data_IF_438225764593
#
_entry.id   IF_438225764593
#
_cell.length_a   1.000
_cell.length_b   1.000
_cell.length_c   1.000
_cell.angle_alpha   90.00
_cell.angle_beta   90.00
_cell.angle_gamma   90.00
#
_symmetry.space_group_name_H-M   'P 1'
#
loop_
_entity.id
_entity.type
_entity.pdbx_description
1 polymer ?
#
# COMPACT_ATOMS: atom_id res chain seq x y z
N UNK A 1 1.64 6.20 14.14
CA UNK A 1 1.59 7.69 14.13
C UNK A 1 2.37 8.57 14.38
N UNK A 2 2.56 8.87 15.61
CA UNK A 2 3.80 10.08 15.77
C UNK A 2 4.75 9.96 15.79
N UNK A 3 5.54 8.73 15.86
CA UNK A 3 6.84 8.34 15.07
C UNK A 3 6.76 8.97 13.28
N UNK A 4 6.14 8.36 12.70
CA UNK A 4 5.49 8.34 10.98
C UNK A 4 5.73 10.25 10.71
N UNK A 5 4.99 10.61 11.57
CA UNK A 5 4.57 12.20 11.34
C UNK A 5 5.97 13.19 11.45
N UNK A 6 6.74 12.45 13.04
CA UNK A 6 8.08 13.16 13.11
C UNK A 6 8.88 12.98 11.80
N UNK A 7 9.18 11.51 11.63
CA UNK A 7 10.33 11.36 10.74
C UNK A 7 9.86 12.04 9.36
N UNK A 8 8.47 11.86 8.58
CA UNK A 8 8.01 12.28 7.84
C UNK A 8 8.80 14.35 7.93
N UNK A 9 8.22 14.30 8.87
CA UNK A 9 8.30 16.06 8.99
C UNK A 9 10.09 16.56 8.87
N UNK A 10 10.97 15.90 9.14
CA UNK A 10 12.15 15.65 9.27
C UNK A 10 12.73 15.71 7.88
N UNK A 11 12.26 14.79 7.25
CA UNK A 11 12.35 14.22 5.67
C UNK A 11 12.03 15.47 4.87
N UNK A 12 10.72 15.98 5.25
CA UNK A 12 10.26 16.71 4.39
C UNK A 12 11.04 18.06 4.58
N UNK A 13 11.36 18.84 5.53
CA UNK A 13 11.74 20.49 5.75
C UNK A 13 13.31 20.26 5.62
N UNK A 14 14.26 19.24 6.18
CA UNK A 14 16.04 19.36 5.72
C UNK A 14 16.34 18.73 4.09
N UNK A 15 16.56 19.78 3.51
CA UNK A 15 16.60 20.09 2.01
C UNK A 15 18.06 18.95 1.97
N UNK A 16 18.97 18.48 2.74
CA UNK A 16 19.92 17.84 2.33
C UNK A 16 19.63 16.58 2.30
N UNK A 17 18.61 15.86 3.21
CA UNK A 17 17.87 14.71 3.29
C UNK A 17 17.12 14.78 2.44
N UNK A 18 16.49 15.35 1.92
CA UNK A 18 15.05 15.67 0.87
C UNK A 18 15.91 15.01 -0.38
N UNK A 19 17.07 15.65 -0.60
CA UNK A 19 17.79 15.36 -2.06
C UNK A 19 18.69 14.32 -2.17
N UNK A 20 18.67 13.31 -0.97
CA UNK A 20 19.30 11.82 -1.13
C UNK A 20 18.02 11.19 -1.86
N UNK A 21 18.50 10.44 -2.77
CA UNK A 21 17.95 9.64 -4.18
C UNK A 21 17.07 8.41 -2.75
N UNK A 22 17.77 7.97 -1.74
CA UNK A 22 17.96 7.02 -0.94
C UNK A 22 16.51 7.55 -0.30
N UNK A 23 16.25 8.62 -0.01
CA UNK A 23 15.26 9.43 1.28
C UNK A 23 13.81 9.19 0.26
N UNK A 24 13.76 9.32 -0.83
CA UNK A 24 12.53 10.03 -1.90
C UNK A 24 11.26 8.28 -1.72
N UNK A 25 12.28 7.14 -1.82
CA UNK A 25 11.47 5.54 -1.62
C UNK A 25 10.97 6.34 -0.05
N UNK A 26 12.17 6.52 0.99
CA UNK A 26 11.57 6.44 2.16
C UNK A 26 9.97 7.37 2.22
N UNK A 27 10.41 8.62 1.58
CA UNK A 27 9.14 9.20 1.87
C UNK A 27 7.88 8.92 1.79
N UNK A 28 8.24 8.25 0.51
CA UNK A 28 7.06 7.77 -0.10
C UNK A 28 6.43 6.39 0.77
N UNK A 29 6.95 5.84 1.03
CA UNK A 29 6.59 4.79 2.28
C UNK A 29 6.07 5.37 3.24
N UNK A 30 6.64 6.17 4.00
CA UNK A 30 5.89 6.58 5.29
C UNK A 30 4.99 7.32 4.82
N UNK A 31 4.42 7.80 3.78
CA UNK A 31 3.67 9.11 3.36
C UNK A 31 2.26 7.70 2.85
N UNK A 32 2.40 6.33 2.82
CA UNK A 32 1.30 5.26 2.58
C UNK A 32 1.42 4.79 3.74
N UNK A 33 2.35 4.81 4.49
CA UNK A 33 1.95 4.07 5.95
C UNK A 33 1.21 4.62 6.62
N UNK A 34 1.29 6.34 6.50
CA UNK A 34 0.59 7.14 7.14
C UNK A 34 -1.09 7.69 6.93
N UNK A 35 -1.23 7.26 5.49
CA UNK A 35 -2.58 7.10 4.99
C UNK A 35 -3.30 5.96 5.54
N UNK A 36 -2.55 4.34 5.27
CA UNK A 36 -3.08 3.46 5.77
C UNK A 36 -2.75 3.23 7.24
N UNK A 37 -2.21 4.28 8.24
CA UNK A 37 -2.45 4.46 9.70
C UNK A 37 -3.65 5.22 9.94
N UNK A 38 -3.65 6.89 8.78
CA UNK A 38 -4.95 7.34 8.94
C UNK A 38 -6.62 6.99 8.55
N UNK A 39 -6.57 6.04 8.27
CA UNK A 39 -7.95 5.56 7.21
C UNK A 39 -7.83 4.06 7.91
N UNK A 40 -7.39 2.85 8.13
CA UNK A 40 -7.91 1.54 8.44
C UNK A 40 -7.50 1.90 10.07
N UNK A 41 -6.82 1.91 10.59
CA UNK A 41 -6.39 2.17 12.30
C UNK A 41 -8.01 2.57 13.20
N UNK A 42 -8.23 3.80 12.61
CA UNK A 42 -9.83 4.29 13.45
C UNK A 42 -10.49 2.91 13.06
N UNK A 43 -10.94 2.88 11.46
CA UNK A 43 -12.05 1.75 11.11
C UNK A 43 -11.58 0.55 11.60
N UNK A 44 -10.69 -0.17 12.12
CA UNK A 44 -10.14 -1.67 12.87
C UNK A 44 -10.66 -1.26 14.24
N UNK A 45 -10.55 -0.12 14.82
CA UNK A 45 -10.57 0.18 16.11
C UNK A 45 -12.09 0.62 16.63
N UNK A 46 -12.86 0.96 15.26
CA UNK A 46 -13.82 1.56 15.73
C UNK A 46 -15.08 0.07 15.74
N UNK A 47 -14.84 -0.96 14.92
CA UNK A 47 -15.28 -2.23 14.35
C UNK A 47 -14.83 -3.10 16.00
N UNK A 48 -13.81 -2.91 16.46
CA UNK A 48 -13.41 -3.73 17.69
C UNK A 48 -14.36 -2.95 19.22
N UNK A 49 -15.26 -1.69 19.00
CA UNK A 49 -15.69 -1.03 20.42
C UNK A 49 -16.88 -1.48 19.98
N UNK A 50 -17.27 -1.85 18.47
CA UNK A 50 -18.97 -1.80 18.18
C UNK A 50 -19.48 -4.24 18.09
N UNK A 51 -18.05 -4.45 18.05
CA UNK A 51 -17.76 -5.88 17.80
C UNK A 51 -18.76 -6.48 16.78
N UNK A 52 -19.22 -7.21 16.16
CA UNK A 52 -19.81 -7.79 15.23
C UNK A 52 -21.67 -7.40 14.55
N UNK A 53 -21.89 -6.15 15.75
CA UNK A 53 -23.18 -5.32 15.53
C UNK A 53 -22.65 -4.47 14.72
N UNK A 54 -21.82 -3.69 14.07
CA UNK A 54 -21.32 -2.79 13.41
C UNK A 54 -21.83 -2.76 11.79
N UNK A 55 -23.29 -2.26 11.77
CA UNK A 55 -23.22 -2.96 10.20
C UNK A 55 -22.81 -1.54 9.12
N UNK A 56 -22.34 -1.86 8.36
CA UNK A 56 -21.93 -0.79 7.52
C UNK A 56 -22.65 -1.20 5.86
N UNK A 57 -22.63 0.01 4.95
CA UNK A 57 -23.27 -0.14 3.45
C UNK A 57 -22.33 -0.72 3.18
N UNK A 58 -23.08 -1.77 1.89
CA UNK A 58 -21.78 -2.54 0.74
C UNK A 58 -20.80 -1.69 0.32
N UNK A 59 -21.28 -0.28 -0.09
CA UNK A 59 -20.18 0.70 -0.66
C UNK A 59 -18.81 1.07 0.39
N UNK A 60 -19.12 1.46 1.11
CA UNK A 60 -18.43 2.05 2.31
C UNK A 60 -17.49 0.22 2.85
N UNK A 61 -18.43 -0.72 2.45
CA UNK A 61 -17.27 -2.10 2.91
C UNK A 61 -16.70 -2.31 1.59
N UNK A 62 -16.72 -2.16 0.23
CA UNK A 62 -16.13 -2.15 -0.69
C UNK A 62 -14.89 -1.17 -0.95
N UNK A 63 -15.64 0.11 -0.34
CA UNK A 63 -14.83 1.51 -0.05
C UNK A 63 -13.07 1.20 0.38
N UNK A 64 -13.65 0.18 1.68
CA UNK A 64 -12.58 0.11 2.79
C UNK A 64 -11.72 -1.07 2.71
N UNK A 65 -12.42 -2.29 2.12
CA UNK A 65 -11.80 -3.16 1.59
C UNK A 65 -10.96 -2.55 0.49
N UNK A 66 -11.02 -1.98 -0.31
CA UNK A 66 -9.96 -1.56 -1.37
C UNK A 66 -8.68 -0.50 -0.51
N UNK A 67 -9.01 0.39 0.36
CA UNK A 67 -8.12 0.94 1.04
C UNK A 67 -7.17 0.51 1.44
N UNK A 68 -7.68 -0.23 2.20
CA UNK A 68 -7.15 -1.56 3.16
C UNK A 68 -6.08 -2.30 2.19
N UNK A 69 -6.06 -3.53 1.47
CA UNK A 69 -5.43 -4.31 0.31
C UNK A 69 -4.55 -3.49 -0.09
N UNK A 70 -5.27 -2.16 -0.75
CA UNK A 70 -4.12 -1.17 -1.63
C UNK A 70 -2.92 -0.70 -1.00
N UNK A 71 -3.55 0.24 0.07
CA UNK A 71 -2.21 0.97 1.08
C UNK A 71 -1.32 -0.33 1.27
N UNK A 72 -1.81 -1.71 2.27
CA UNK A 72 -1.54 -2.69 2.70
C UNK A 72 -0.18 -3.40 1.48
N UNK A 73 -0.64 -3.19 0.51
CA UNK A 73 0.04 -4.15 -0.67
C UNK A 73 0.99 -3.50 -1.61
N UNK A 74 0.71 -2.01 -1.45
CA UNK A 74 1.44 -0.98 -1.61
C UNK A 74 3.19 -0.66 -0.76
N UNK A 75 2.85 -1.09 0.20
CA UNK A 75 3.90 -0.99 1.44
C UNK A 75 4.83 -2.29 1.24
N UNK A 76 4.37 -3.32 0.72
CA UNK A 76 5.37 -4.24 0.54
C UNK A 76 6.22 -3.80 -0.66
N UNK A 77 5.38 -3.59 -1.58
CA UNK A 77 5.58 -3.94 -2.93
C UNK A 77 7.19 -2.46 -2.57
N UNK A 78 6.40 -1.67 -2.58
CA UNK A 78 7.36 -0.38 -2.29
C UNK A 78 8.46 -0.54 -1.58
N UNK A 79 8.40 -0.95 -0.25
CA UNK A 79 9.23 -1.73 0.63
C UNK A 79 10.30 -2.60 0.30
N UNK A 80 9.97 -3.67 -0.75
CA UNK A 80 10.73 -4.20 -1.47
C UNK A 80 11.51 -3.52 -2.79
N UNK A 81 10.77 -3.05 -3.46
CA UNK A 81 11.53 -1.98 -4.33
C UNK A 81 12.26 -1.35 -3.88
N UNK A 82 12.27 -0.76 -2.75
CA UNK A 82 13.18 0.03 -2.08
C UNK A 82 14.99 -0.40 -2.00
N UNK A 83 14.95 -1.55 -1.21
CA UNK A 83 15.67 -2.81 -1.21
C UNK A 83 16.47 -3.36 -2.37
N UNK A 84 16.05 -3.20 -3.49
CA UNK A 84 16.27 -3.49 -4.69
C UNK A 84 17.06 -2.35 -5.31
N UNK A 85 16.31 -1.13 -5.21
CA UNK A 85 17.27 -0.01 -5.51
C UNK A 85 18.23 0.56 -4.89
N UNK A 86 17.99 0.22 -3.10
CA UNK A 86 18.82 0.39 -2.54
C UNK A 86 20.67 -0.45 -3.03
N UNK A 87 20.36 -1.67 -3.55
CA UNK A 87 21.17 -2.81 -3.45
C UNK A 87 21.91 -2.22 -4.98
N UNK A 88 20.97 -1.34 -6.13
CA UNK A 88 21.71 -0.43 -7.60
C UNK A 88 22.32 0.64 -7.33
N UNK A 89 22.07 1.17 -6.41
CA UNK A 89 22.74 2.59 -5.77
C UNK A 89 24.18 2.21 -4.91
N UNK A 90 24.28 1.24 -4.32
CA UNK A 90 25.76 0.57 -4.21
C UNK A 90 26.62 0.17 -4.80
N UNK A 91 25.86 -1.10 -5.66
CA UNK A 91 26.95 -1.27 -6.54
C UNK A 91 26.86 -1.05 -8.09
N UNK A 92 25.65 0.02 -8.19
CA UNK A 92 25.74 0.66 -10.13
C UNK A 92 25.32 1.93 -9.76
N UNK A 93 25.96 2.82 -9.05
CA UNK A 93 25.73 3.99 -8.85
C UNK A 93 25.97 5.02 -9.94
N UNK A 94 26.85 4.64 -11.27
CA UNK A 94 27.25 5.16 -12.33
C UNK A 94 25.97 5.11 -13.18
N UNK A 95 25.39 4.42 -13.12
CA UNK A 95 23.75 4.31 -13.83
C UNK A 95 22.80 5.55 -13.55
N UNK A 96 22.68 6.20 -12.07
CA UNK A 96 21.74 6.96 -11.97
C UNK A 96 22.44 8.78 -11.96
N UNK A 97 23.83 8.29 -12.44
CA UNK A 97 24.00 10.10 -12.96
C UNK A 97 23.18 11.15 -13.79
N UNK A 98 23.27 10.27 -15.26
CA UNK A 98 22.10 11.45 -15.46
C UNK A 98 20.75 10.90 -15.18
N UNK A 99 20.03 12.46 -15.47
CA UNK A 99 18.38 13.06 -14.84
C UNK A 99 17.68 12.21 -15.40
N UNK A 100 17.66 11.94 -17.16
CA UNK A 100 17.13 10.73 -17.96
C UNK A 100 17.03 9.20 -17.36
N UNK A 101 18.27 9.10 -17.05
CA UNK A 101 18.49 7.66 -16.35
C UNK A 101 17.98 7.10 -15.14
N UNK A 102 17.92 8.30 -14.15
CA UNK A 102 17.52 8.68 -12.87
C UNK A 102 16.26 8.46 -13.24
N UNK A 103 15.40 9.10 -13.97
CA UNK A 103 14.00 8.83 -14.31
C UNK A 103 13.37 7.83 -14.76
N UNK A 104 14.11 7.03 -15.05
CA UNK A 104 13.94 5.99 -15.63
C UNK A 104 14.13 4.50 -14.55
N UNK A 105 15.52 4.88 -14.02
CA UNK A 105 15.56 3.82 -13.10
C UNK A 105 15.09 3.76 -11.35
N UNK A 106 14.90 4.82 -10.93
CA UNK A 106 14.51 5.10 -10.06
C UNK A 106 12.92 5.50 -9.59
N UNK A 107 12.45 6.73 -11.05
CA UNK A 107 11.68 7.22 -10.36
C UNK A 107 10.02 6.40 -11.03
N UNK A 108 10.54 5.82 -12.65
CA UNK A 108 9.62 5.37 -13.15
C UNK A 108 9.10 3.83 -13.01
N UNK A 109 9.42 3.32 -12.64
CA UNK A 109 9.72 2.04 -11.60
C UNK A 109 8.64 2.06 -10.19
N UNK A 110 8.83 2.79 -9.40
CA UNK A 110 7.80 3.47 -8.12
C UNK A 110 6.81 3.93 -8.74
N UNK A 111 7.10 4.43 -9.77
CA UNK A 111 5.27 5.28 -10.53
C UNK A 111 4.22 3.66 -10.65
N UNK A 112 4.54 2.53 -11.85
CA UNK A 112 4.48 1.62 -12.28
C UNK A 112 3.90 0.81 -11.26
N UNK A 113 5.01 0.62 -10.05
CA UNK A 113 4.43 -0.39 -9.14
C UNK A 113 3.40 0.16 -8.21
N UNK A 114 3.74 1.50 -8.08
CA UNK A 114 1.96 2.04 -7.00
C UNK A 114 0.80 1.88 -7.93
N UNK A 115 0.54 2.13 -9.12
CA UNK A 115 -0.40 1.93 -10.40
C UNK A 115 -0.76 0.54 -10.45
N UNK A 116 0.35 -0.73 -10.18
CA UNK A 116 0.08 -1.30 -10.31
C UNK A 116 -0.70 -1.85 -9.12
N UNK A 117 -0.44 -2.07 -8.22
CA UNK A 117 -0.87 -2.37 -7.20
C UNK A 117 -2.49 -1.86 -6.84
N UNK A 118 -2.94 -0.17 -7.18
CA UNK A 118 -3.80 0.32 -7.03
C UNK A 118 -4.71 -0.41 -8.32
N UNK A 119 -4.91 -0.36 -9.27
CA UNK A 119 -4.81 -1.06 -10.59
C UNK A 119 -5.41 -2.24 -10.07
N UNK A 120 -4.55 -3.10 -9.69
CA UNK A 120 -4.64 -4.84 -9.38
C UNK A 120 -6.09 -4.77 -8.09
N UNK A 121 -5.43 -4.08 -7.37
CA UNK A 121 -6.70 -4.31 -6.04
C UNK A 121 -8.43 -3.70 -6.32
N UNK A 122 -8.61 -2.75 -7.46
CA UNK A 122 -9.45 -1.68 -7.86
C UNK A 122 -10.37 -3.10 -8.54
N UNK A 123 -9.46 -4.29 -9.42
CA UNK A 123 -9.87 -5.43 -10.38
C UNK A 123 -10.57 -5.91 -9.20
N UNK A 124 -9.76 -6.46 -8.39
CA UNK A 124 -9.85 -7.47 -7.56
C UNK A 124 -11.26 -7.35 -6.67
N UNK A 125 -11.55 -6.07 -6.22
CA UNK A 125 -12.39 -5.80 -5.17
C UNK A 125 -14.07 -5.71 -5.84
N UNK A 126 -13.39 -4.32 -6.99
CA UNK A 126 -14.82 -4.16 -7.52
C UNK A 126 -15.09 -4.64 -8.58
N UNK A 127 -14.50 -5.87 -9.55
CA UNK A 127 -15.20 -6.37 -10.36
C UNK A 127 -15.85 -7.86 -9.42
N UNK A 128 -17.66 -8.35 -10.24
CA UNK A 128 -18.45 -8.74 -10.07
C UNK A 128 -17.85 -10.26 -10.10
N UNK A 129 -16.57 -10.80 -9.22
CA UNK A 129 -16.51 -12.35 -9.91
C UNK A 129 -17.54 -12.90 -8.92
N UNK A 130 -18.02 -13.26 -8.08
CA UNK A 130 -18.92 -14.08 -7.59
C UNK A 130 -20.57 -13.41 -7.37
N UNK A 131 -21.45 -14.16 -7.83
CA UNK A 131 -23.02 -13.90 -7.83
C UNK A 131 -23.30 -13.97 -6.18
N UNK A 132 -23.19 -14.71 -5.01
CA UNK A 132 -23.77 -15.14 -4.03
C UNK A 132 -22.96 -15.16 -2.82
N UNK A 133 -21.64 -14.53 -2.30
CA UNK A 133 -21.05 -14.48 -1.49
C UNK A 133 -20.93 -12.60 -1.23
N UNK A 134 -21.84 -12.16 -0.32
CA UNK A 134 -22.04 -11.07 0.24
C UNK A 134 -20.98 -11.52 1.31
N UNK A 135 -19.58 -10.76 1.31
CA UNK A 135 -18.68 -10.81 2.48
C UNK A 135 -18.35 -11.89 3.48
N UNK A 136 -17.96 -13.25 3.85
CA UNK A 136 -17.99 -14.10 4.99
C UNK A 136 -17.22 -13.47 5.67
N UNK A 137 -17.23 -13.17 6.92
CA UNK A 137 -16.69 -13.21 8.25
C UNK A 137 -15.36 -11.76 7.82
N UNK A 138 -15.74 -10.76 8.17
CA UNK A 138 -14.85 -9.87 8.63
C UNK A 138 -13.52 -10.16 8.71
N UNK A 139 -12.38 -10.14 8.43
CA UNK A 139 -10.69 -10.38 9.13
C UNK A 139 -10.80 -9.38 9.86
N UNK A 140 -10.68 -9.22 11.11
CA UNK A 140 -10.43 -7.62 11.43
C UNK A 140 -11.68 -6.72 11.62
N UNK A 141 -12.49 -6.78 10.88
CA UNK A 141 -13.69 -5.72 10.19
C UNK A 141 -13.13 -6.03 9.35
N UNK A 142 -12.39 -6.21 8.30
CA UNK A 142 -12.02 -5.62 6.40
C UNK A 142 -12.41 -6.82 5.81
N UNK A 143 -13.54 -7.02 5.05
CA UNK A 143 -14.26 -7.75 4.55
C UNK A 143 -13.08 -8.66 3.44
N UNK A 144 -13.35 -9.65 2.93
CA UNK A 144 -12.40 -10.50 2.36
C UNK A 144 -12.74 -10.75 0.97
N UNK A 145 -12.24 -10.55 0.05
CA UNK A 145 -12.82 -10.36 -1.72
C UNK A 145 -12.70 -11.98 -1.49
N UNK A 146 -13.80 -12.54 -2.06
CA UNK A 146 -14.22 -13.72 -2.61
C UNK A 146 -13.32 -14.42 -3.54
N UNK A 147 -13.15 -14.22 -4.29
CA UNK A 147 -12.01 -14.35 -5.28
C UNK A 147 -10.60 -15.46 -4.96
N UNK A 148 -10.64 -14.71 -3.82
CA UNK A 148 -9.32 -15.63 -2.82
C UNK A 148 -9.82 -16.77 -2.39
N UNK A 149 -11.22 -17.39 -1.92
CA UNK A 149 -11.61 -18.12 -1.87
C UNK A 149 -11.75 -19.61 -2.80
N UNK A 150 -12.24 -19.08 -4.37
CA UNK A 150 -12.32 -19.82 -5.41
C UNK A 150 -11.11 -19.85 -6.01
N UNK A 151 -9.80 -19.21 -5.99
CA UNK A 151 -8.70 -19.19 -6.70
C UNK A 151 -7.71 -19.02 -6.08
N UNK A 152 -7.53 -20.84 -5.39
CA UNK A 152 -6.28 -20.96 -4.46
C UNK A 152 -4.91 -20.48 -4.88
N UNK A 153 -4.50 -19.90 -6.77
CA UNK A 153 -3.40 -19.51 -6.93
C UNK A 153 -3.01 -18.23 -6.32
N UNK A 154 -4.26 -17.36 -6.17
CA UNK A 154 -4.08 -15.69 -5.91
C UNK A 154 -4.25 -15.99 -4.04
N UNK A 155 -4.71 -17.04 -3.36
CA UNK A 155 -4.71 -16.41 -2.10
C UNK A 155 -2.80 -17.04 -1.64
N UNK A 156 -2.43 -17.65 -2.39
CA UNK A 156 -1.12 -17.64 -1.76
C UNK A 156 -0.11 -16.76 -1.38
N UNK A 157 -0.14 -15.53 -1.89
CA UNK A 157 0.12 -14.46 -1.97
C UNK A 157 -0.14 -13.49 -0.52
N UNK A 158 -1.49 -13.73 -0.43
CA UNK A 158 -1.71 -12.98 0.70
C UNK A 158 -2.19 -13.73 2.07
N UNK A 159 -1.68 -14.57 2.60
CA UNK A 159 -1.22 -15.90 3.51
C UNK A 159 0.12 -15.37 4.29
#
# INVERSE_FOLDING_TARGET
MLCCFFVLYYLLFDRILRQSLNNHVIIILLFICLLYELFDVPFILNFFLHGFNWEFPVSFSLFWSFIDYALYGTQFIVFSWATIERHILIFHDRWLFNRKRRFLIHYLPLIILILYSFIYYCIIIFAPFCPYIFYRLPAYGVPFPCIYYYVNIISIWEL
#
